data_IF_770996215208
#
_entry.id   IF_770996215208
#
_cell.length_a   1.000
_cell.length_b   1.000
_cell.length_c   1.000
_cell.angle_alpha   90.00
_cell.angle_beta   90.00
_cell.angle_gamma   90.00
#
_symmetry.space_group_name_H-M   'P 1'
#
loop_
_entity.id
_entity.type
_entity.pdbx_description
1 polymer ?
#
# COMPACT_ATOMS: atom_id res chain seq x y z
N UNK A 1 5.64 -24.78 7.79
CA UNK A 1 5.24 -23.60 8.33
C UNK A 1 6.20 -22.48 7.87
N UNK A 2 6.08 -21.62 6.93
CA UNK A 2 7.36 -20.47 6.95
C UNK A 2 6.08 -19.13 7.02
N UNK A 3 6.18 -18.60 8.31
CA UNK A 3 6.50 -17.24 8.64
C UNK A 3 6.69 -16.49 7.87
N UNK A 4 6.09 -15.92 6.77
CA UNK A 4 6.45 -14.82 6.19
C UNK A 4 5.55 -13.90 6.54
N UNK A 5 7.19 -13.01 7.21
CA UNK A 5 7.52 -12.05 7.98
C UNK A 5 6.65 -10.99 6.91
N UNK A 6 5.51 -10.47 7.09
CA UNK A 6 4.48 -9.56 6.14
C UNK A 6 5.69 -8.32 6.37
N UNK A 7 6.33 -7.96 5.44
CA UNK A 7 7.04 -7.13 4.95
C UNK A 7 6.33 -5.85 4.64
N UNK A 8 5.65 -5.05 5.79
CA UNK A 8 4.82 -3.84 5.86
C UNK A 8 5.27 -2.77 5.33
N UNK A 9 6.60 -2.66 4.79
CA UNK A 9 7.54 -1.61 4.29
C UNK A 9 6.77 -1.20 3.00
N UNK A 10 6.52 -0.36 2.85
CA UNK A 10 6.18 1.10 1.95
C UNK A 10 7.43 0.89 0.72
N UNK A 11 7.07 -0.29 -0.50
CA UNK A 11 8.25 -0.32 -1.40
C UNK A 11 7.60 0.85 -2.42
N UNK A 12 8.94 0.87 -3.05
CA UNK A 12 8.31 1.75 -4.56
C UNK A 12 8.29 1.03 -5.57
N UNK A 13 7.58 0.76 -6.67
CA UNK A 13 7.54 0.00 -7.83
C UNK A 13 8.48 0.87 -9.01
N UNK A 14 9.19 0.10 -9.26
CA UNK A 14 9.97 0.56 -10.92
C UNK A 14 9.51 0.55 -11.99
N UNK A 15 9.45 1.17 -12.83
CA UNK A 15 8.99 1.35 -14.12
C UNK A 15 8.97 -0.05 -14.93
N UNK A 16 10.12 -0.36 -14.72
CA UNK A 16 9.91 -1.86 -15.39
C UNK A 16 9.36 -3.02 -14.86
N UNK A 17 9.43 -3.10 -13.56
CA UNK A 17 8.13 -3.60 -12.54
C UNK A 17 7.05 -3.52 -13.04
N UNK A 18 6.41 -1.76 -13.22
CA UNK A 18 5.19 -1.83 -13.91
C UNK A 18 4.97 -2.36 -14.87
N UNK A 19 5.83 -2.35 -16.09
CA UNK A 19 5.67 -3.01 -17.37
C UNK A 19 5.54 -4.20 -17.45
N UNK A 20 6.61 -5.19 -16.27
CA UNK A 20 6.28 -6.39 -16.01
C UNK A 20 4.34 -6.79 -15.87
N UNK A 21 3.89 -5.97 -15.72
CA UNK A 21 2.13 -6.87 -15.13
C UNK A 21 2.01 -6.82 -16.83
N UNK A 22 0.89 -7.82 -16.65
CA UNK A 22 0.00 -7.94 -18.00
C UNK A 22 -0.93 -6.89 -18.47
N UNK A 23 -0.81 -6.21 -19.59
CA UNK A 23 -1.74 -4.99 -19.56
C UNK A 23 -0.93 -3.27 -19.91
N UNK A 24 0.29 -4.14 -19.55
CA UNK A 24 1.17 -2.50 -19.26
C UNK A 24 1.96 -2.31 -19.95
N UNK A 25 2.54 -3.34 -20.80
CA UNK A 25 4.07 -3.25 -21.26
C UNK A 25 3.76 -2.39 -21.81
N UNK A 26 2.97 -1.63 -23.02
CA UNK A 26 3.06 -0.57 -24.01
C UNK A 26 2.90 0.92 -23.24
N UNK A 27 2.98 0.99 -22.15
CA UNK A 27 3.10 2.21 -21.46
C UNK A 27 4.01 2.91 -21.86
N UNK A 28 4.43 4.40 -21.93
CA UNK A 28 5.46 5.35 -22.29
C UNK A 28 6.07 5.07 -20.98
N UNK A 29 7.35 5.63 -21.05
CA UNK A 29 7.90 5.71 -19.13
C UNK A 29 7.23 7.03 -18.29
N UNK A 30 6.67 8.02 -19.44
CA UNK A 30 5.99 9.38 -18.60
C UNK A 30 4.64 8.83 -18.35
N UNK A 31 3.66 7.93 -18.51
CA UNK A 31 2.52 7.07 -18.14
C UNK A 31 3.08 6.35 -16.86
N UNK A 32 3.81 5.43 -16.56
CA UNK A 32 4.41 4.41 -16.13
C UNK A 32 4.86 5.45 -14.80
N UNK A 33 5.40 6.29 -14.82
CA UNK A 33 6.08 7.17 -13.84
C UNK A 33 4.45 8.16 -13.59
N UNK A 34 3.48 8.50 -14.02
CA UNK A 34 2.46 9.11 -13.67
C UNK A 34 1.85 7.84 -12.91
N UNK A 35 1.67 6.64 -13.47
CA UNK A 35 0.91 5.79 -12.40
C UNK A 35 1.49 4.73 -10.87
N UNK A 36 2.60 5.10 -11.09
CA UNK A 36 3.72 4.78 -9.77
C UNK A 36 3.14 5.99 -8.74
N UNK A 37 3.18 7.07 -9.48
CA UNK A 37 2.78 8.21 -8.21
C UNK A 37 1.16 7.80 -7.61
N UNK A 38 0.13 7.68 -8.75
CA UNK A 38 -0.93 7.40 -8.46
C UNK A 38 -1.23 6.23 -7.04
N UNK A 39 -0.17 5.52 -7.76
CA UNK A 39 -0.55 4.30 -6.65
C UNK A 39 0.94 4.05 -5.62
N UNK A 40 1.33 5.43 -5.36
CA UNK A 40 2.14 5.26 -4.30
C UNK A 40 0.86 6.34 -3.41
N UNK A 41 0.40 7.66 -3.93
CA UNK A 41 -0.85 8.44 -2.92
C UNK A 41 -1.43 7.37 -2.35
N UNK A 42 -2.10 6.52 -3.35
CA UNK A 42 -3.05 5.54 -2.75
C UNK A 42 -2.33 4.73 -1.64
N UNK A 43 -1.67 3.89 -1.91
CA UNK A 43 -0.83 3.20 -1.29
C UNK A 43 -0.72 3.98 0.48
N UNK A 44 -0.32 5.18 0.72
CA UNK A 44 0.02 5.92 1.58
C UNK A 44 -1.51 6.45 2.48
N UNK A 45 -2.33 6.55 1.71
CA UNK A 45 -3.77 6.87 2.04
C UNK A 45 -4.00 5.21 3.00
N UNK A 46 -4.32 4.14 2.32
CA UNK A 46 -4.27 3.32 2.50
C UNK A 46 -3.94 2.53 4.03
N UNK A 47 -2.70 3.03 4.39
CA UNK A 47 -1.47 2.75 5.14
C UNK A 47 -2.56 3.62 6.27
N UNK A 48 -2.53 4.99 6.26
CA UNK A 48 -2.79 5.91 7.18
C UNK A 48 -4.23 5.14 7.91
N UNK A 49 -5.17 4.81 6.95
CA UNK A 49 -6.89 4.86 7.19
C UNK A 49 -6.53 3.18 8.19
N UNK A 50 -5.48 2.41 7.62
CA UNK A 50 -5.37 1.03 8.42
C UNK A 50 -4.93 1.61 9.99
N UNK A 51 -3.42 2.42 9.86
CA UNK A 51 -3.05 2.90 10.91
C UNK A 51 -3.82 3.32 11.99
N UNK A 52 -4.87 4.52 11.56
CA UNK A 52 -5.32 4.79 12.06
C UNK A 52 -6.98 3.75 12.82
N UNK A 53 -7.35 3.14 11.87
CA UNK A 53 -8.17 2.08 12.37
C UNK A 53 -7.50 1.12 13.81
N UNK A 54 -6.67 0.22 13.38
CA UNK A 54 -5.55 0.10 14.44
C UNK A 54 -5.81 0.72 15.75
N UNK A 55 -4.68 2.02 15.33
CA UNK A 55 -4.89 3.16 16.61
C UNK A 55 -6.41 3.14 17.43
N UNK A 56 -7.59 3.00 17.07
CA UNK A 56 -9.33 3.38 17.31
C UNK A 56 -8.96 2.21 18.02
N UNK A 57 -8.98 0.74 17.62
CA UNK A 57 -9.15 -0.52 17.97
C UNK A 57 -8.08 -0.07 19.12
N UNK A 58 -7.45 -0.42 19.25
CA UNK A 58 -6.16 0.08 20.23
C UNK A 58 -6.60 0.70 21.42
N UNK A 59 -7.40 1.97 21.55
CA UNK A 59 -7.86 2.88 22.86
C UNK A 59 -8.79 2.07 23.85
N UNK A 60 -8.13 1.53 25.10
CA UNK A 60 -8.74 0.45 25.88
C UNK A 60 -9.82 0.90 26.52
N UNK A 61 -10.62 2.40 26.41
CA UNK A 61 -11.35 3.21 27.19
C UNK A 61 -12.22 3.09 26.38
N UNK A 62 -13.00 2.02 25.61
CA UNK A 62 -13.99 1.97 24.89
C UNK A 62 -14.59 0.35 24.82
N UNK A 63 -13.84 -0.60 25.53
CA UNK A 63 -14.20 -1.78 26.09
C UNK A 63 -14.27 -2.01 27.49
N UNK A 64 -15.37 -0.82 27.29
CA UNK A 64 -16.05 -0.97 29.17
C UNK A 64 -17.71 -0.35 28.58
N UNK A 65 -18.70 -1.19 28.19
CA UNK A 65 -19.52 -1.07 28.02
C UNK A 65 -20.48 -2.57 27.93
N UNK A 66 -20.36 -3.84 28.67
CA UNK A 66 -21.04 -4.64 29.40
C UNK A 66 -21.14 -4.65 30.55
#
# INVERSE_FOLDING_TARGET
MGSSKDNTELRVLTIEELKAFDGLSDLSDKQAKEMIAILKDFSLMAHKIISKNEYVRTIPRLRKEE
#
